data_IF_927191394538
#
_entry.id   IF_927191394538
#
_cell.length_a   1.000
_cell.length_b   1.000
_cell.length_c   1.000
_cell.angle_alpha   90.00
_cell.angle_beta   90.00
_cell.angle_gamma   90.00
#
_symmetry.space_group_name_H-M   'P 1'
#
loop_
_entity.id
_entity.type
_entity.pdbx_description
1 polymer ?
#
# COMPACT_ATOMS: atom_id res chain seq x y z
N UNK A 1 -23.85 -17.62 1.78
CA UNK A 1 -24.54 -15.94 2.05
C UNK A 1 -23.80 -15.10 2.61
N UNK A 2 -24.08 -14.08 1.82
CA UNK A 2 -23.07 -12.99 2.22
C UNK A 2 -24.12 -11.65 2.94
N UNK A 3 -23.66 -11.17 3.78
CA UNK A 3 -24.68 -9.94 4.33
C UNK A 3 -25.40 -9.27 3.72
N UNK A 4 -26.96 -8.59 3.69
CA UNK A 4 -27.45 -7.94 3.29
C UNK A 4 -27.19 -6.50 2.97
N UNK A 5 -26.14 -6.71 3.83
CA UNK A 5 -25.56 -4.51 4.29
C UNK A 5 -24.44 -4.40 2.87
N UNK A 6 -24.11 -5.51 2.28
CA UNK A 6 -22.96 -5.36 1.15
C UNK A 6 -24.12 -6.09 0.03
N UNK A 7 -24.44 -5.07 -1.30
CA UNK A 7 -24.27 -5.63 -2.76
C UNK A 7 -23.40 -6.09 -3.34
N UNK A 8 -22.90 -7.29 -2.74
CA UNK A 8 -22.09 -8.09 -3.56
C UNK A 8 -22.47 -8.81 -4.64
N UNK A 9 -21.41 -7.38 -5.67
CA UNK A 9 -21.14 -7.49 -6.96
C UNK A 9 -19.96 -8.80 -7.77
N UNK A 10 -19.50 -9.77 -7.95
CA UNK A 10 -18.93 -10.74 -8.45
C UNK A 10 -18.50 -10.89 -10.00
N UNK A 11 -19.26 -9.20 -10.32
CA UNK A 11 -19.03 -9.20 -12.45
C UNK A 11 -17.41 -9.15 -12.38
N UNK A 12 -16.73 -9.38 -13.01
CA UNK A 12 -15.20 -8.74 -13.72
C UNK A 12 -15.55 -7.83 -13.74
N UNK A 13 -14.74 -6.49 -13.33
CA UNK A 13 -14.67 -5.34 -14.08
C UNK A 13 -14.50 -4.87 -15.36
N UNK A 14 -15.39 -4.58 -16.19
CA UNK A 14 -15.15 -4.55 -17.82
C UNK A 14 -13.53 -4.15 -18.39
N UNK A 15 -13.05 -3.33 -17.56
CA UNK A 15 -12.15 -2.59 -17.81
C UNK A 15 -10.58 -3.78 -17.64
N UNK A 16 -11.09 -4.53 -16.21
CA UNK A 16 -10.31 -5.99 -16.48
C UNK A 16 -9.89 -6.67 -17.75
N UNK A 17 -11.61 -6.79 -18.02
CA UNK A 17 -11.80 -8.17 -18.86
C UNK A 17 -10.96 -7.68 -20.41
N UNK A 18 -11.33 -6.37 -20.86
CA UNK A 18 -10.77 -5.85 -21.88
C UNK A 18 -8.91 -5.62 -21.66
N UNK A 19 -8.31 -5.48 -20.29
CA UNK A 19 -7.42 -5.87 -20.38
C UNK A 19 -6.68 -7.07 -20.43
N UNK A 20 -7.17 -8.61 -19.90
CA UNK A 20 -6.92 -9.54 -20.04
C UNK A 20 -6.80 -10.17 -21.20
N UNK A 21 -8.07 -9.90 -22.02
CA UNK A 21 -8.69 -10.14 -23.69
C UNK A 21 -7.33 -9.96 -24.57
N UNK A 22 -6.54 -8.76 -24.43
CA UNK A 22 -5.65 -8.07 -25.29
C UNK A 22 -4.42 -8.68 -24.90
N UNK A 23 -3.50 -8.31 -23.19
CA UNK A 23 -2.82 -9.36 -22.93
C UNK A 23 -2.86 -10.77 -23.89
N UNK A 24 -3.64 -11.95 -23.43
CA UNK A 24 -4.00 -12.88 -23.93
C UNK A 24 -3.45 -12.69 -25.51
N UNK A 25 -3.99 -12.06 -26.37
CA UNK A 25 -3.45 -11.95 -27.69
C UNK A 25 -2.25 -11.37 -28.00
N UNK A 26 -1.53 -11.01 -26.88
CA UNK A 26 -0.02 -10.26 -27.02
C UNK A 26 -0.05 -9.42 -27.83
N UNK A 27 -0.79 -7.99 -27.44
CA UNK A 27 -0.78 -7.20 -27.96
C UNK A 27 0.07 -5.98 -27.10
N UNK A 28 0.67 -5.13 -27.77
CA UNK A 28 1.74 -4.14 -27.40
C UNK A 28 0.24 -3.57 -26.35
N UNK A 29 0.52 -3.29 -24.96
CA UNK A 29 -0.40 -2.75 -23.87
C UNK A 29 0.24 -1.41 -23.31
N UNK A 30 0.06 -0.21 -23.09
CA UNK A 30 0.82 0.84 -22.25
C UNK A 30 -0.98 0.96 -20.92
N UNK A 31 -0.32 0.22 -19.89
CA UNK A 31 -1.09 -0.07 -19.05
C UNK A 31 -0.64 1.04 -17.65
N UNK A 32 -1.71 1.89 -17.86
CA UNK A 32 -1.82 2.94 -16.76
C UNK A 32 -2.93 2.81 -15.55
N UNK A 33 -3.04 1.21 -15.50
CA UNK A 33 -4.56 1.17 -14.57
C UNK A 33 -3.70 0.41 -13.35
N UNK A 34 -2.07 0.09 -13.80
CA UNK A 34 -1.69 -0.66 -12.11
C UNK A 34 -0.87 0.18 -11.19
N UNK A 35 -1.96 -0.07 -10.69
CA UNK A 35 -1.71 0.68 -9.07
C UNK A 35 -0.94 0.61 -8.22
N UNK A 36 -0.17 -1.22 -8.77
CA UNK A 36 1.21 -1.39 -7.96
C UNK A 36 2.55 -0.97 -8.35
N UNK A 37 2.94 0.44 -7.53
CA UNK A 37 3.97 0.60 -7.60
C UNK A 37 5.51 -0.23 -7.72
N UNK A 38 5.19 -1.61 -7.58
CA UNK A 38 6.40 -2.45 -7.75
C UNK A 38 6.80 -3.09 -9.09
N UNK A 39 5.45 -2.97 -9.96
CA UNK A 39 4.87 -3.27 -11.19
C UNK A 39 4.93 -2.05 -12.40
N UNK A 40 4.73 -1.22 -11.76
CA UNK A 40 4.26 0.41 -12.61
C UNK A 40 5.68 0.71 -13.09
N UNK A 41 6.75 0.34 -13.09
CA UNK A 41 7.92 0.78 -13.30
C UNK A 41 8.73 2.19 -12.55
N UNK A 42 8.13 2.37 -11.33
CA UNK A 42 8.73 3.27 -10.47
C UNK A 42 9.83 2.82 -9.80
N UNK A 43 10.93 4.09 -9.46
CA UNK A 43 12.26 3.53 -8.69
C UNK A 43 11.26 3.20 -6.89
N UNK A 44 11.21 2.00 -6.64
CA UNK A 44 11.61 1.97 -5.14
C UNK A 44 12.90 1.43 -4.26
N UNK A 45 12.59 2.10 -3.47
CA UNK A 45 13.94 2.73 -2.58
C UNK A 45 14.12 1.15 -1.69
N UNK A 46 14.54 -0.20 -2.37
CA UNK A 46 14.52 -1.62 -2.34
C UNK A 46 15.48 -2.22 -0.98
N UNK A 47 16.66 -1.19 -1.29
CA UNK A 47 17.69 -1.70 -0.01
C UNK A 47 17.52 -0.88 1.11
N UNK A 48 16.94 0.26 0.95
CA UNK A 48 16.55 0.97 2.23
C UNK A 48 15.67 0.64 2.70
N UNK A 49 14.69 0.01 2.65
CA UNK A 49 13.44 -0.92 3.05
C UNK A 49 14.12 -1.78 3.46
N UNK A 50 14.73 -2.96 2.63
CA UNK A 50 14.85 -4.23 3.11
C UNK A 50 16.12 -3.91 4.60
N UNK A 51 17.00 -3.06 4.60
CA UNK A 51 17.99 -2.72 5.52
C UNK A 51 17.06 -2.48 6.62
N UNK A 52 16.56 -2.27 6.86
CA UNK A 52 15.58 -1.63 7.52
C UNK A 52 14.52 -2.40 7.99
N UNK A 53 14.39 -3.36 7.51
CA UNK A 53 13.43 -4.40 7.98
C UNK A 53 14.40 -5.71 8.67
N UNK A 54 15.36 -5.70 8.19
CA UNK A 54 16.33 -7.01 8.77
C UNK A 54 16.78 -6.97 10.27
N UNK A 55 16.37 -6.10 11.02
CA UNK A 55 16.53 -5.68 12.50
C UNK A 55 15.85 -6.97 13.22
N UNK A 56 16.14 -7.64 14.32
CA UNK A 56 15.49 -8.63 15.14
C UNK A 56 14.10 -7.89 15.83
N UNK A 57 14.21 -6.79 15.81
CA UNK A 57 12.95 -5.94 16.51
C UNK A 57 11.54 -6.28 15.75
N UNK A 58 11.88 -6.17 14.43
CA UNK A 58 10.58 -6.72 13.88
C UNK A 58 10.15 -7.38 13.87
N UNK A 59 10.51 -8.74 14.66
CA UNK A 59 9.84 -10.17 14.66
C UNK A 59 9.38 -9.91 16.06
N UNK A 60 9.26 -9.08 16.84
CA UNK A 60 8.65 -8.66 18.06
C UNK A 60 7.18 -8.55 18.41
N UNK A 61 6.38 -9.06 18.00
CA UNK A 61 5.04 -8.33 18.16
C UNK A 61 4.44 -7.99 19.52
N UNK A 62 4.21 -6.92 19.38
CA UNK A 62 4.12 -5.67 20.17
C UNK A 62 2.50 -4.86 20.17
N UNK A 63 1.94 -5.14 20.88
CA UNK A 63 0.01 -5.35 20.93
C UNK A 63 -0.26 -3.86 20.95
N UNK A 64 0.28 -2.50 20.47
CA UNK A 64 0.10 -1.55 20.45
C UNK A 64 -1.22 -1.33 18.92
N UNK A 65 -2.07 -1.09 19.33
CA UNK A 65 -3.37 -1.20 18.34
C UNK A 65 -3.26 0.40 17.21
N UNK A 66 -2.37 1.05 18.30
CA UNK A 66 -2.28 2.06 17.19
C UNK A 66 -0.83 2.31 16.38
N UNK A 67 0.27 1.20 17.05
CA UNK A 67 1.38 0.85 16.16
C UNK A 67 2.60 1.97 17.02
N UNK A 68 3.71 1.79 16.94
CA UNK A 68 4.52 1.77 17.78
C UNK A 68 4.42 3.81 18.48
N UNK A 69 5.23 4.28 19.24
CA UNK A 69 5.06 5.81 19.10
C UNK A 69 6.07 6.44 18.47
N UNK A 70 7.12 5.40 18.74
CA UNK A 70 8.72 6.57 17.35
C UNK A 70 7.69 6.14 16.01
N UNK A 71 6.72 5.51 15.76
CA UNK A 71 6.53 5.11 14.10
C UNK A 71 5.66 6.71 13.89
N UNK A 72 4.88 6.60 14.83
CA UNK A 72 3.96 7.72 14.59
C UNK A 72 4.40 9.38 14.37
N UNK A 73 6.17 9.16 15.83
CA UNK A 73 6.22 10.28 15.46
C UNK A 73 7.04 10.63 14.05
N UNK A 74 8.04 9.72 13.69
CA UNK A 74 8.46 9.32 12.52
C UNK A 74 7.31 10.14 10.94
N UNK A 75 6.00 9.32 11.35
CA UNK A 75 5.37 9.57 10.37
C UNK A 75 5.00 11.58 10.44
N UNK A 76 4.87 11.76 11.77
CA UNK A 76 4.53 13.22 11.63
C UNK A 76 5.60 13.86 11.42
N UNK A 77 6.84 14.03 11.58
CA UNK A 77 8.48 14.54 11.25
C UNK A 77 8.37 14.51 9.93
N UNK A 78 7.67 13.59 9.23
CA UNK A 78 7.54 13.61 8.05
C UNK A 78 6.79 14.34 7.21
N UNK A 79 5.55 14.40 7.53
CA UNK A 79 4.79 15.14 7.08
C UNK A 79 4.95 16.55 7.54
N UNK A 80 5.60 17.19 8.75
CA UNK A 80 6.44 18.60 8.79
C UNK A 80 6.96 18.96 7.79
N UNK A 81 7.87 17.81 7.26
CA UNK A 81 9.12 18.20 6.46
C UNK A 81 8.67 18.82 5.04
N UNK A 82 7.69 18.14 4.80
CA UNK A 82 6.57 18.46 3.75
C UNK A 82 6.12 19.85 3.62
N UNK A 83 6.00 20.32 4.90
CA UNK A 83 4.91 21.71 5.39
C UNK A 83 3.80 21.19 6.11
N UNK A 84 3.45 20.06 6.05
CA UNK A 84 2.02 19.60 6.83
C UNK A 84 2.07 19.49 8.25
N UNK A 85 1.19 19.91 8.78
CA UNK A 85 1.41 20.10 10.25
C UNK A 85 0.30 19.04 11.13
N UNK A 86 0.76 17.50 11.20
CA UNK A 86 0.44 16.68 11.62
C UNK A 86 0.66 16.01 12.74
N UNK A 87 -0.67 15.88 13.83
CA UNK A 87 -0.07 15.77 15.38
C UNK A 87 0.32 13.78 15.24
N UNK A 88 1.20 13.59 15.89
CA UNK A 88 1.47 12.04 16.71
C UNK A 88 0.31 12.01 16.59
N UNK A 89 -0.81 10.49 16.96
CA UNK A 89 -2.13 10.27 17.58
C UNK A 89 -1.28 10.24 19.52
N UNK A 90 -2.53 10.96 20.25
CA UNK A 90 -1.82 10.39 21.42
C UNK A 90 -1.84 9.02 21.80
N UNK A 91 -1.36 8.35 22.60
CA UNK A 91 -1.03 7.18 23.06
C UNK A 91 -2.69 7.00 23.85
N UNK A 92 -3.20 5.91 23.90
CA UNK A 92 -4.60 5.48 24.27
C UNK A 92 -4.42 4.69 25.39
#
# INVERSE_FOLDING_TARGET
MYSKRFDWNAAPHPLGTALDERMSRGEAILDLTDANPTRAGLEYAADTIRSALAGPETMIYMPVHRGLAVAREAVSTYYRELGETVSPPLPG
#
